data_IF_082863415049
#
_entry.id   IF_082863415049
#
_cell.length_a   1.000
_cell.length_b   1.000
_cell.length_c   1.000
_cell.angle_alpha   90.00
_cell.angle_beta   90.00
_cell.angle_gamma   90.00
#
_symmetry.space_group_name_H-M   'P 1'
#
loop_
_entity.id
_entity.type
_entity.pdbx_description
1 polymer ?
#
# COMPACT_ATOMS: atom_id res chain seq x y z
N UNK A 1 17.14 31.67 23.94
CA UNK A 1 16.21 31.62 22.93
C UNK A 1 14.70 31.03 23.40
N UNK A 2 13.52 31.64 23.50
CA UNK A 2 12.34 30.84 24.29
C UNK A 2 11.94 29.90 23.07
N UNK A 3 11.97 28.72 23.36
CA UNK A 3 11.10 27.63 22.00
C UNK A 3 9.81 27.96 22.81
N UNK A 4 9.35 28.01 21.11
CA UNK A 4 7.82 28.08 20.63
C UNK A 4 7.49 26.67 22.02
N UNK A 5 6.21 27.11 22.59
CA UNK A 5 5.42 26.26 23.31
C UNK A 5 4.63 25.58 22.64
N UNK A 6 4.45 24.96 21.64
CA UNK A 6 3.97 24.59 20.58
C UNK A 6 4.55 23.60 20.37
N UNK A 7 5.89 23.57 19.60
CA UNK A 7 6.93 22.86 19.16
C UNK A 7 7.36 21.79 20.19
N UNK A 8 7.54 23.12 21.70
CA UNK A 8 8.20 21.63 22.76
C UNK A 8 6.93 20.98 23.33
N UNK A 9 6.22 21.28 23.50
CA UNK A 9 4.76 19.84 23.43
C UNK A 9 4.91 18.69 22.15
N UNK A 10 4.71 19.46 20.70
CA UNK A 10 4.49 18.05 20.10
C UNK A 10 6.46 17.51 19.93
N UNK A 11 7.43 18.09 20.02
CA UNK A 11 8.56 17.65 19.85
C UNK A 11 8.41 16.68 21.46
N UNK A 12 7.81 16.69 22.50
CA UNK A 12 8.24 16.31 23.85
C UNK A 12 6.74 14.70 23.35
N UNK A 13 5.71 15.08 22.43
CA UNK A 13 4.98 13.76 22.09
C UNK A 13 5.57 13.07 20.71
N UNK A 14 6.14 13.87 20.17
CA UNK A 14 7.04 12.91 19.31
C UNK A 14 8.27 12.16 20.17
N UNK A 15 8.92 12.19 21.29
CA UNK A 15 9.46 11.54 21.90
C UNK A 15 9.16 10.56 22.73
N UNK A 16 7.81 10.56 23.29
CA UNK A 16 6.85 9.83 23.79
C UNK A 16 6.35 8.47 22.87
N UNK A 17 6.07 8.95 21.58
CA UNK A 17 5.62 7.91 20.50
C UNK A 17 6.96 7.22 19.89
N UNK A 18 8.16 7.62 20.03
CA UNK A 18 9.25 6.80 19.90
C UNK A 18 9.81 6.01 20.85
N UNK A 19 9.54 6.31 22.19
CA UNK A 19 9.77 5.23 23.20
C UNK A 19 8.94 4.29 23.18
N UNK A 20 7.36 4.92 22.82
CA UNK A 20 6.31 3.98 23.03
C UNK A 20 6.66 2.76 21.62
N UNK A 21 7.16 3.35 20.44
CA UNK A 21 7.41 2.15 19.45
C UNK A 21 8.19 1.30 19.61
N UNK A 22 9.55 1.86 20.35
CA UNK A 22 10.40 1.02 20.72
C UNK A 22 10.34 -0.04 21.56
N UNK A 23 9.10 0.04 22.54
CA UNK A 23 8.43 -0.83 23.14
C UNK A 23 7.97 -1.72 23.18
N UNK A 24 6.84 -1.03 21.88
CA UNK A 24 6.11 -2.33 21.27
C UNK A 24 6.99 -2.98 20.30
N UNK A 25 7.63 -2.96 19.91
CA UNK A 25 8.75 -3.65 19.15
C UNK A 25 9.47 -4.45 19.89
N UNK A 26 9.95 -4.08 21.46
CA UNK A 26 10.93 -5.29 22.59
C UNK A 26 9.48 -6.32 23.09
N UNK A 27 8.28 -5.54 22.87
CA UNK A 27 6.76 -6.48 23.16
C UNK A 27 7.12 -7.64 22.04
N UNK A 28 6.87 -7.08 20.93
CA UNK A 28 7.07 -8.04 19.68
C UNK A 28 8.07 -8.85 19.77
N UNK A 29 9.30 -8.75 20.28
CA UNK A 29 10.74 -9.46 20.31
C UNK A 29 10.67 -10.19 21.13
N UNK A 30 9.72 -9.97 22.30
CA UNK A 30 9.41 -11.15 23.33
C UNK A 30 9.08 -12.11 23.31
N UNK A 31 7.58 -11.73 22.29
CA UNK A 31 6.40 -13.42 22.14
C UNK A 31 7.25 -14.18 21.54
N UNK A 32 7.69 -15.00 21.84
CA UNK A 32 7.57 -16.93 21.66
C UNK A 32 6.75 -17.58 20.50
N UNK A 33 7.99 -18.26 19.89
CA UNK A 33 6.94 -18.74 18.33
C UNK A 33 6.68 -20.31 18.83
N UNK A 34 5.80 -20.29 20.38
CA UNK A 34 5.48 -22.15 20.97
C UNK A 34 3.82 -21.99 20.59
N UNK A 35 3.49 -22.60 19.69
CA UNK A 35 2.38 -23.13 19.56
C UNK A 35 2.27 -24.17 20.01
N UNK A 36 1.21 -24.78 19.92
CA UNK A 36 0.43 -26.76 20.75
C UNK A 36 1.13 -27.22 19.92
N UNK A 37 1.37 -27.21 18.40
CA UNK A 37 2.37 -27.97 17.70
C UNK A 37 3.52 -27.65 16.69
N UNK A 38 3.79 -28.15 15.38
CA UNK A 38 4.78 -27.15 14.85
C UNK A 38 4.24 -26.48 13.76
N UNK A 39 3.37 -26.74 13.46
CA UNK A 39 2.31 -25.49 12.35
C UNK A 39 2.09 -24.32 12.98
N UNK A 40 1.12 -24.74 14.18
CA UNK A 40 1.23 -23.51 15.32
C UNK A 40 2.54 -22.43 15.61
N UNK A 41 3.40 -23.39 15.45
CA UNK A 41 4.55 -22.55 15.86
C UNK A 41 5.24 -21.50 14.85
N UNK A 42 5.35 -22.33 13.70
CA UNK A 42 5.30 -21.85 12.88
C UNK A 42 4.22 -20.61 11.88
N UNK A 43 3.06 -20.82 11.95
CA UNK A 43 2.02 -19.79 12.54
C UNK A 43 2.29 -18.26 13.00
N UNK A 44 2.67 -18.37 14.22
CA UNK A 44 3.40 -17.25 15.29
C UNK A 44 4.56 -16.80 14.97
N UNK A 45 5.46 -17.41 14.56
CA UNK A 45 6.68 -17.15 14.13
C UNK A 45 6.50 -16.48 12.73
N UNK A 46 5.76 -16.68 11.99
CA UNK A 46 5.37 -15.45 10.82
C UNK A 46 4.76 -14.11 11.09
N UNK A 47 3.37 -14.59 11.82
CA UNK A 47 2.61 -13.39 12.81
C UNK A 47 3.69 -12.42 13.27
N UNK A 48 4.56 -12.98 13.99
CA UNK A 48 5.55 -12.33 14.58
C UNK A 48 6.17 -11.45 13.80
N UNK A 49 7.38 -12.06 12.97
CA UNK A 49 7.89 -11.77 12.14
C UNK A 49 7.25 -10.29 11.03
N UNK A 50 6.05 -10.90 10.47
CA UNK A 50 5.28 -9.71 9.89
C UNK A 50 5.23 -8.79 10.87
N UNK A 51 4.54 -8.41 12.38
CA UNK A 51 4.53 -7.41 13.43
C UNK A 51 5.55 -6.64 13.45
N UNK A 52 6.99 -7.38 13.67
CA UNK A 52 8.32 -7.00 14.12
C UNK A 52 8.31 -5.96 12.61
N UNK A 53 8.43 -6.09 11.03
CA UNK A 53 8.15 -5.84 10.42
C UNK A 53 7.48 -4.34 9.94
N UNK A 54 6.20 -4.70 10.22
CA UNK A 54 5.40 -3.10 10.66
C UNK A 54 6.18 -2.10 11.74
N UNK A 55 6.59 -3.01 12.89
CA UNK A 55 7.12 -1.80 13.92
C UNK A 55 8.53 -1.16 13.64
N UNK A 56 9.12 -1.71 12.52
CA UNK A 56 10.49 -1.44 12.01
C UNK A 56 10.82 0.15 11.73
N UNK A 57 11.95 0.67 12.62
CA UNK A 57 11.71 2.10 12.98
C UNK A 57 13.37 2.20 12.24
N UNK A 58 13.99 3.13 11.40
CA UNK A 58 14.98 3.58 10.91
C UNK A 58 15.58 4.75 11.84
N UNK A 59 14.66 5.02 12.40
CA UNK A 59 15.18 6.82 12.93
C UNK A 59 15.17 7.78 12.16
N UNK A 60 14.59 7.69 10.80
CA UNK A 60 14.68 8.53 9.60
C UNK A 60 12.93 9.28 9.84
N UNK A 61 12.12 8.19 9.88
CA UNK A 61 10.71 8.41 9.74
C UNK A 61 10.41 9.18 10.86
N UNK A 62 9.71 10.09 10.89
CA UNK A 62 9.27 10.69 12.21
C UNK A 62 7.68 9.61 12.32
N UNK A 63 7.28 9.28 13.20
CA UNK A 63 5.84 8.90 13.96
C UNK A 63 5.19 9.15 12.91
N UNK A 64 4.88 10.46 13.46
CA UNK A 64 3.64 11.30 13.04
C UNK A 64 3.75 12.45 11.69
N UNK A 65 3.12 12.80 10.77
CA UNK A 65 3.25 14.11 10.10
C UNK A 65 2.61 14.93 10.51
N UNK A 66 1.19 15.03 11.00
CA UNK A 66 0.42 15.55 10.76
C UNK A 66 -0.46 15.31 12.67
N UNK A 67 -1.75 16.24 12.82
CA UNK A 67 -2.51 16.29 13.59
C UNK A 67 -3.54 17.06 13.34
N UNK A 68 -4.73 16.38 13.86
CA UNK A 68 -6.27 17.23 13.74
C UNK A 68 -7.01 17.21 15.43
N UNK A 69 -7.58 18.46 15.32
CA UNK A 69 -8.10 18.95 16.70
C UNK A 69 -9.79 19.09 16.38
N UNK A 70 -10.41 18.39 17.32
CA UNK A 70 -11.89 18.43 16.98
C UNK A 70 -12.22 19.03 18.30
N UNK A 71 -13.33 19.70 18.53
CA UNK A 71 -13.90 21.03 19.52
C UNK A 71 -14.97 20.09 20.49
N UNK A 72 -15.70 18.90 19.58
CA UNK A 72 -16.88 18.74 20.63
C UNK A 72 -16.95 17.16 19.64
N UNK A 73 -16.80 15.66 20.69
CA UNK A 73 -16.29 16.16 21.39
C UNK A 73 -14.85 16.39 21.27
N UNK A 74 -13.92 17.09 22.37
CA UNK A 74 -12.48 17.32 22.57
C UNK A 74 -11.93 16.36 21.98
N UNK A 75 -11.13 15.91 20.83
CA UNK A 75 -10.49 14.88 20.28
C UNK A 75 -9.22 15.41 19.84
N UNK A 76 -7.69 14.76 20.07
CA UNK A 76 -6.53 15.21 19.49
C UNK A 76 -5.98 13.88 18.75
N UNK A 77 -6.11 14.35 17.45
CA UNK A 77 -5.33 12.62 16.44
C UNK A 77 -3.97 13.28 15.79
N UNK A 78 -3.25 12.67 16.27
CA UNK A 78 -1.44 12.64 15.69
C UNK A 78 -1.83 11.76 14.52
N UNK A 79 -1.67 11.92 13.76
CA UNK A 79 -1.69 11.31 11.89
C UNK A 79 0.01 10.80 11.80
N UNK A 80 -0.05 9.31 11.41
CA UNK A 80 1.16 8.98 11.45
C UNK A 80 1.17 7.12 10.20
N UNK A 81 2.04 6.96 9.62
CA UNK A 81 2.09 5.72 9.10
C UNK A 81 1.90 4.43 9.28
N UNK A 82 1.79 4.49 10.71
CA UNK A 82 1.69 3.10 11.34
C UNK A 82 0.75 3.88 12.92
N UNK A 83 0.23 2.94 13.43
CA UNK A 83 -0.45 2.71 14.49
C UNK A 83 0.91 2.77 15.83
N UNK A 84 0.27 3.56 16.37
CA UNK A 84 1.98 3.57 18.15
C UNK A 84 0.45 3.81 19.39
N UNK A 85 1.18 3.30 20.54
CA UNK A 85 0.25 3.09 21.56
C UNK A 85 0.92 3.44 22.79
N UNK A 86 0.68 3.98 23.80
CA UNK A 86 1.33 3.95 24.98
C UNK A 86 1.54 2.72 26.01
N UNK A 87 1.73 2.56 27.11
CA UNK A 87 1.64 0.86 27.90
C UNK A 87 0.34 0.76 28.64
N UNK A 88 -0.16 1.79 28.48
CA UNK A 88 -1.70 1.92 28.65
C UNK A 88 -2.54 1.39 27.50
N UNK A 89 -2.42 1.45 26.47
CA UNK A 89 -3.01 1.34 25.25
C UNK A 89 -3.70 2.23 24.40
N UNK A 90 -3.29 3.14 25.04
CA UNK A 90 -4.10 4.68 24.44
C UNK A 90 -2.87 4.81 23.34
N UNK A 91 -3.68 5.74 22.52
CA UNK A 91 -3.23 5.96 21.05
C UNK A 91 -2.57 6.71 20.98
N UNK A 92 -1.53 7.31 20.89
CA UNK A 92 -0.18 8.43 20.65
C UNK A 92 -0.41 8.52 19.23
N UNK A 93 -0.47 7.47 18.19
CA UNK A 93 -0.35 7.53 16.58
C UNK A 93 -2.07 7.01 16.09
N UNK A 94 -2.28 7.55 15.35
CA UNK A 94 -3.77 6.96 14.55
C UNK A 94 -2.81 6.88 12.89
N UNK A 95 -3.10 5.19 12.57
CA UNK A 95 -2.36 5.06 11.14
C UNK A 95 -3.10 5.78 10.49
N UNK A 96 -2.38 6.45 9.00
CA UNK A 96 -3.40 7.19 7.90
C UNK A 96 -4.30 6.30 7.39
N UNK A 97 -4.58 5.20 7.51
CA UNK A 97 -5.46 4.32 6.50
C UNK A 97 -6.91 4.10 7.94
N UNK A 98 -6.77 4.65 9.28
CA UNK A 98 -8.06 4.71 9.88
C UNK A 98 -8.96 5.50 9.66
N UNK A 99 -10.23 4.62 9.44
CA UNK A 99 -11.59 6.18 9.41
C UNK A 99 -11.26 7.30 9.87
N UNK A 100 -10.65 7.75 11.33
CA UNK A 100 -10.41 8.29 12.06
C UNK A 100 -9.42 9.45 11.42
N UNK A 101 -8.54 8.98 10.64
CA UNK A 101 -7.78 9.98 10.05
C UNK A 101 -8.20 10.65 8.90
N UNK A 102 -9.33 10.23 8.08
CA UNK A 102 -9.66 10.58 6.75
C UNK A 102 -10.40 12.32 7.15
N UNK A 103 -10.36 13.40 8.08
CA UNK A 103 -10.65 14.61 8.04
C UNK A 103 -9.20 14.76 7.53
N UNK A 104 -8.19 14.76 8.59
CA UNK A 104 -6.88 15.35 7.80
C UNK A 104 -6.73 15.38 6.19
N UNK A 105 -7.05 14.66 5.47
CA UNK A 105 -7.54 14.34 4.14
C UNK A 105 -8.02 15.41 3.49
N UNK A 106 -9.12 15.37 4.16
CA UNK A 106 -10.83 15.69 3.17
C UNK A 106 -11.28 17.11 3.77
N UNK A 107 -10.70 17.12 5.20
CA UNK A 107 -11.39 18.49 5.46
C UNK A 107 -11.08 19.51 4.59
N UNK A 108 -12.01 20.64 4.53
CA UNK A 108 -11.96 21.92 3.72
C UNK A 108 -12.77 22.93 4.93
N UNK A 109 -12.54 24.35 4.40
CA UNK A 109 -13.09 25.51 5.32
C UNK A 109 -14.60 25.04 5.23
N UNK A 110 -14.56 24.32 3.51
CA UNK A 110 -16.38 24.48 3.28
C UNK A 110 -17.02 23.42 4.40
N UNK A 111 -16.26 22.24 4.36
CA UNK A 111 -16.75 20.87 4.99
C UNK A 111 -15.63 20.47 5.89
N UNK A 112 -15.35 21.22 7.29
CA UNK A 112 -14.65 20.52 7.97
C UNK A 112 -14.41 19.27 8.68
N UNK A 113 -15.70 18.59 8.38
CA UNK A 113 -15.79 17.04 8.71
C UNK A 113 -15.78 17.06 10.29
N UNK A 114 -16.18 18.28 11.48
CA UNK A 114 -15.50 18.30 12.36
C UNK A 114 -14.39 18.87 12.84
N UNK A 115 -13.24 19.20 12.28
CA UNK A 115 -12.22 19.49 12.15
C UNK A 115 -12.04 20.76 12.24
N UNK A 116 -12.25 21.19 14.14
CA UNK A 116 -11.60 22.87 13.98
C UNK A 116 -9.93 23.26 13.79
N UNK A 117 -8.81 22.70 14.14
CA UNK A 117 -7.39 22.40 13.77
C UNK A 117 -7.31 21.61 12.71
N UNK A 118 -5.99 21.70 11.38
CA UNK A 118 -5.19 20.73 11.22
C UNK A 118 -3.85 21.64 11.12
N UNK A 119 -2.93 20.46 11.96
CA UNK A 119 -1.34 20.50 12.16
C UNK A 119 -0.77 19.75 11.14
N UNK A 120 0.13 20.44 10.00
CA UNK A 120 1.40 19.87 9.69
C UNK A 120 2.83 20.24 10.11
N UNK A 121 3.46 19.23 10.02
CA UNK A 121 4.90 19.06 10.97
C UNK A 121 5.82 19.22 9.81
N UNK A 122 6.79 20.07 9.88
CA UNK A 122 8.07 19.66 9.40
C UNK A 122 9.22 18.96 9.70
N UNK A 123 10.04 18.37 8.87
CA UNK A 123 11.06 17.60 9.56
C UNK A 123 12.26 17.60 8.96
N UNK A 124 13.39 17.26 9.67
CA UNK A 124 14.93 17.28 8.69
C UNK A 124 15.89 16.73 10.15
N UNK A 125 15.86 15.38 9.12
CA UNK A 125 16.44 14.16 9.56
C UNK A 125 15.85 13.53 10.54
N UNK A 126 14.43 13.48 10.78
CA UNK A 126 13.81 12.70 11.84
C UNK A 126 13.46 13.72 12.77
N UNK A 127 14.05 14.95 12.61
CA UNK A 127 13.84 15.92 13.90
C UNK A 127 12.93 16.74 13.47
N UNK A 128 11.69 17.33 14.35
CA UNK A 128 10.65 18.11 13.95
C UNK A 128 11.44 19.58 14.05
N UNK A 129 11.03 20.58 12.84
CA UNK A 129 11.91 21.60 13.02
C UNK A 129 10.45 22.96 12.50
N UNK A 130 9.68 22.72 12.38
CA UNK A 130 8.43 23.71 12.21
C UNK A 130 7.29 22.73 11.85
N UNK A 131 6.44 23.88 12.42
CA UNK A 131 4.51 23.10 12.01
C UNK A 131 4.03 24.46 11.31
N UNK A 132 2.71 24.44 11.20
CA UNK A 132 1.75 25.21 10.14
C UNK A 132 0.36 24.75 10.77
N UNK A 133 -0.52 25.40 11.03
CA UNK A 133 -1.90 25.16 11.68
C UNK A 133 -2.70 25.76 10.47
N UNK A 134 -4.06 25.52 10.12
CA UNK A 134 -4.84 25.51 9.47
C UNK A 134 -6.22 25.46 10.32
N UNK A 135 -6.71 26.45 10.70
CA UNK A 135 -8.44 26.25 11.14
C UNK A 135 -9.40 26.83 10.40
N UNK A 136 -10.03 25.38 10.24
CA UNK A 136 -10.96 25.11 8.66
C UNK A 136 -12.53 25.27 9.18
N UNK A 137 -12.84 25.55 11.12
CA UNK A 137 -13.85 25.91 11.50
C UNK A 137 -14.75 27.36 11.70
N UNK A 138 -13.34 28.28 11.33
CA UNK A 138 -13.85 29.48 11.63
C UNK A 138 -14.31 30.52 10.55
N UNK A 139 -14.71 31.56 11.12
CA UNK A 139 -15.33 32.12 9.86
C UNK A 139 -14.89 32.97 9.50
N UNK A 140 -14.36 32.68 7.96
CA UNK A 140 -13.52 33.49 7.23
C UNK A 140 -12.30 32.75 6.62
N UNK A 141 -12.17 31.53 7.11
CA UNK A 141 -11.16 30.29 6.60
C UNK A 141 -11.22 30.22 5.35
N UNK A 142 -9.68 30.02 4.84
CA UNK A 142 -9.58 29.20 3.40
C UNK A 142 -8.84 28.31 3.63
N UNK A 143 -9.30 27.32 2.41
CA UNK A 143 -8.43 25.99 2.10
C UNK A 143 -6.95 26.79 1.40
N UNK A 144 -6.16 26.17 1.88
CA UNK A 144 -4.56 25.83 1.40
C UNK A 144 -3.24 26.55 0.77
N UNK A 145 -2.82 27.39 1.70
CA UNK A 145 -1.35 27.82 1.75
C UNK A 145 -0.55 27.07 2.65
N UNK A 146 -0.24 25.90 2.65
CA UNK A 146 0.44 25.18 3.06
C UNK A 146 2.30 24.96 2.70
N UNK A 147 2.68 25.91 2.77
CA UNK A 147 4.07 25.73 2.94
C UNK A 147 5.10 24.41 3.40
N UNK A 148 4.84 23.81 4.37
CA UNK A 148 5.15 22.77 4.08
C UNK A 148 4.35 21.74 3.24
N UNK A 149 3.58 21.42 3.13
CA UNK A 149 2.70 20.52 2.19
C UNK A 149 3.44 20.94 0.85
N UNK A 150 3.20 22.13 0.28
CA UNK A 150 4.14 22.38 -1.10
C UNK A 150 5.81 22.31 -1.00
N UNK A 151 6.14 22.43 -0.60
CA UNK A 151 7.85 22.22 -0.32
C UNK A 151 7.90 20.64 -0.21
N UNK A 152 7.27 19.52 0.26
CA UNK A 152 7.08 17.87 0.23
C UNK A 152 6.62 17.94 -1.08
N UNK A 153 5.63 18.22 -1.75
CA UNK A 153 5.18 18.21 -2.92
C UNK A 153 6.11 18.30 -4.38
N UNK A 154 7.18 19.17 -4.14
CA UNK A 154 7.99 20.21 -5.11
C UNK A 154 9.17 19.34 -4.58
N UNK A 155 9.75 18.63 -3.37
CA UNK A 155 10.41 17.84 -3.36
C UNK A 155 11.23 16.88 -4.81
N UNK A 156 12.59 16.95 -4.64
CA UNK A 156 13.10 16.20 -6.05
C UNK A 156 12.66 15.10 -5.26
N UNK A 157 12.66 14.12 -6.56
CA UNK A 157 12.16 12.88 -6.75
C UNK A 157 13.25 11.71 -6.94
N UNK A 158 14.46 12.03 -6.09
CA UNK A 158 15.98 11.07 -6.71
C UNK A 158 15.74 9.80 -5.88
N UNK A 159 16.55 9.04 -6.48
CA UNK A 159 16.69 7.88 -5.91
C UNK A 159 14.98 6.85 -6.01
N UNK A 160 14.95 5.76 -5.15
CA UNK A 160 13.80 5.29 -4.34
C UNK A 160 12.53 5.89 -4.66
N UNK A 161 11.63 5.40 -5.17
CA UNK A 161 9.98 6.51 -5.05
C UNK A 161 10.02 6.42 -3.20
N UNK A 162 9.31 7.58 -2.94
CA UNK A 162 8.93 7.85 -0.98
C UNK A 162 7.37 7.39 -1.09
N UNK A 163 6.92 7.24 0.17
CA UNK A 163 5.53 7.77 0.14
C UNK A 163 5.15 8.49 0.23
N UNK A 164 3.85 8.86 0.06
CA UNK A 164 3.44 10.47 -0.41
C UNK A 164 1.94 10.42 1.13
N UNK A 165 2.07 9.77 1.94
CA UNK A 165 1.45 9.50 2.81
C UNK A 165 0.53 11.09 3.23
N UNK A 166 1.82 11.75 3.87
CA UNK A 166 2.07 13.19 4.45
C UNK A 166 1.17 14.44 3.38
N UNK A 167 1.30 14.02 2.09
CA UNK A 167 0.88 14.90 0.74
C UNK A 167 -0.48 14.45 0.21
N UNK A 168 -0.86 13.41 0.36
CA UNK A 168 -2.24 12.91 -0.35
C UNK A 168 -2.85 13.90 0.02
N UNK A 169 -3.85 14.55 -1.13
CA UNK A 169 -4.66 15.67 -1.93
C UNK A 169 -5.93 14.78 -1.73
N UNK A 170 -6.79 15.30 -1.24
CA UNK A 170 -8.49 15.27 -0.91
C UNK A 170 -9.11 14.17 -2.45
N UNK A 171 -9.21 14.91 -3.41
CA UNK A 171 -9.39 13.74 -4.68
C UNK A 171 -8.48 12.55 -4.58
N UNK A 172 -7.15 12.43 -4.05
CA UNK A 172 -6.61 11.72 -4.10
C UNK A 172 -7.01 10.33 -2.92
N UNK A 173 -7.42 10.92 -1.90
CA UNK A 173 -7.71 10.02 -0.44
C UNK A 173 -8.96 9.67 -1.22
N UNK A 174 -9.89 10.07 -2.17
CA UNK A 174 -10.77 9.50 -2.30
C UNK A 174 -10.87 8.08 -3.43
N UNK A 175 -9.73 8.25 -4.12
CA UNK A 175 -9.57 6.98 -5.24
C UNK A 175 -8.80 6.43 -4.02
N UNK A 176 -8.01 6.64 -3.37
CA UNK A 176 -7.15 5.64 -2.59
C UNK A 176 -8.04 4.98 -1.46
N UNK A 177 -9.31 6.10 -1.19
CA UNK A 177 -10.37 5.04 -0.29
C UNK A 177 -11.32 3.96 -0.67
N UNK A 178 -11.26 4.36 -2.17
CA UNK A 178 -12.56 3.69 -2.46
C UNK A 178 -12.67 1.82 -2.45
N UNK A 179 -13.77 1.83 -2.49
CA UNK A 179 -14.53 0.22 -2.21
C UNK A 179 -13.39 -0.64 -3.23
N UNK A 180 -13.13 -1.98 -2.27
CA UNK A 180 -12.22 -3.11 -3.20
C UNK A 180 -12.99 -3.19 -4.43
N UNK A 181 -14.25 -3.73 -4.32
CA UNK A 181 -15.06 -4.02 -5.68
C UNK A 181 -14.68 -3.12 -7.07
N UNK A 182 -14.53 -2.04 -6.83
CA UNK A 182 -14.32 -1.13 -7.50
C UNK A 182 -13.12 -1.19 -8.24
N UNK A 183 -13.48 -1.11 -9.95
CA UNK A 183 -12.10 -1.48 -11.03
C UNK A 183 -11.98 0.26 -11.21
N UNK A 184 -10.89 0.34 -10.56
CA UNK A 184 -10.49 2.06 -10.77
C UNK A 184 -9.34 2.41 -11.77
N UNK A 185 -10.04 3.21 -12.76
CA UNK A 185 -8.63 3.77 -13.47
C UNK A 185 -7.91 5.34 -12.86
N UNK A 186 -6.80 5.33 -12.95
CA UNK A 186 -5.73 6.76 -12.40
C UNK A 186 -5.17 7.23 -13.43
N UNK A 187 -5.90 8.68 -13.80
CA UNK A 187 -5.73 9.29 -15.19
C UNK A 187 -5.30 10.71 -15.05
N UNK A 188 -4.31 10.75 -15.41
CA UNK A 188 -3.83 12.69 -14.95
C UNK A 188 -2.43 12.90 -15.51
N UNK A 189 -2.30 14.30 -15.66
CA UNK A 189 -0.94 14.54 -16.39
C UNK A 189 0.39 13.81 -15.92
N UNK A 190 1.03 14.02 -16.26
CA UNK A 190 2.59 13.27 -15.92
C UNK A 190 2.76 14.23 -14.06
N UNK A 191 3.22 13.39 -13.25
CA UNK A 191 4.00 14.05 -12.32
C UNK A 191 2.88 14.04 -11.15
N UNK A 192 1.10 14.21 -11.52
CA UNK A 192 0.34 14.13 -10.59
C UNK A 192 0.08 12.93 -9.67
N UNK A 193 1.40 12.29 -9.65
CA UNK A 193 1.41 10.72 -8.58
C UNK A 193 0.50 9.87 -8.36
N UNK A 194 -0.06 9.71 -9.87
CA UNK A 194 -1.10 8.24 -10.09
C UNK A 194 -0.13 6.97 -9.64
N UNK A 195 1.22 6.88 -9.87
CA UNK A 195 1.59 5.24 -9.10
C UNK A 195 1.88 5.46 -7.65
N UNK A 196 2.26 6.30 -7.56
CA UNK A 196 2.25 6.44 -5.71
C UNK A 196 0.58 6.11 -5.22
N UNK A 197 -0.29 7.11 -5.71
CA UNK A 197 -1.99 6.94 -5.41
C UNK A 197 -2.24 5.50 -5.21
N UNK A 198 -1.93 4.39 -6.71
CA UNK A 198 -2.07 3.43 -6.85
C UNK A 198 -1.87 2.18 -5.66
N UNK A 199 0.05 2.70 -5.52
CA UNK A 199 0.41 1.82 -3.88
C UNK A 199 0.08 2.26 -2.73
N UNK A 200 -0.75 3.11 -2.94
CA UNK A 200 -1.14 4.25 -1.20
C UNK A 200 -2.55 3.49 -1.23
N UNK A 201 -3.36 3.10 -2.36
CA UNK A 201 -4.75 2.72 -2.78
C UNK A 201 -4.44 0.77 -2.21
N UNK A 202 -3.09 0.36 -2.79
CA UNK A 202 -2.97 -1.01 -2.16
C UNK A 202 -2.63 -1.47 -1.10
N UNK A 203 -1.88 -0.31 0.20
CA UNK A 203 -2.04 -0.49 1.62
C UNK A 203 -3.14 -0.18 2.11
N UNK A 204 -4.25 0.58 1.52
CA UNK A 204 -5.18 1.06 2.14
C UNK A 204 -6.19 -0.37 2.00
N UNK A 205 -6.02 -1.05 1.27
CA UNK A 205 -6.49 -1.97 0.93
C UNK A 205 -6.49 -3.35 1.60
N UNK A 206 -5.60 -3.29 1.67
CA UNK A 206 -4.46 -4.19 2.51
C UNK A 206 -4.96 -4.14 4.19
N UNK A 207 -4.73 -2.74 4.73
CA UNK A 207 -5.53 -2.45 6.25
C UNK A 207 -6.92 -2.58 5.89
N UNK A 208 -7.33 -2.61 4.98
CA UNK A 208 -9.23 -2.14 5.52
C UNK A 208 -9.90 -3.90 4.89
N UNK A 209 -9.28 -4.69 4.44
CA UNK A 209 -9.75 -5.68 3.83
C UNK A 209 -9.16 -6.88 4.03
N UNK A 210 -7.94 -6.94 5.40
CA UNK A 210 -6.88 -8.29 5.87
C UNK A 210 -7.35 -9.25 5.19
N UNK A 211 -9.10 -9.87 5.86
CA UNK A 211 -9.39 -11.18 5.80
C UNK A 211 -9.11 -11.80 4.26
N UNK A 212 -9.60 -10.59 3.25
CA UNK A 212 -10.01 -11.44 2.07
C UNK A 212 -8.74 -10.84 1.39
N UNK A 213 -7.75 -10.07 1.35
CA UNK A 213 -6.53 -10.21 0.45
C UNK A 213 -5.59 -10.78 0.97
N UNK A 214 -5.49 -11.28 2.50
CA UNK A 214 -4.45 -12.18 3.16
C UNK A 214 -4.77 -13.62 2.02
N UNK A 215 -6.07 -14.22 1.71
CA UNK A 215 -6.11 -15.25 0.85
C UNK A 215 -5.98 -14.69 -0.17
N UNK A 216 -6.38 -13.85 -1.08
CA UNK A 216 -6.33 -13.91 -2.64
C UNK A 216 -4.63 -13.29 -3.03
N UNK A 217 -4.04 -12.81 -2.14
CA UNK A 217 -2.76 -12.09 -2.59
C UNK A 217 -3.33 -10.57 -3.49
N UNK A 218 -2.24 -9.98 -3.51
CA UNK A 218 -2.04 -8.39 -4.03
C UNK A 218 -1.15 -8.89 -4.74
N UNK A 219 -0.51 -8.31 -6.37
CA UNK A 219 0.25 -8.36 -7.29
C UNK A 219 0.23 -6.70 -7.87
N UNK A 220 1.30 -6.56 -8.17
CA UNK A 220 1.46 -5.18 -8.87
C UNK A 220 2.74 -5.57 -9.86
N UNK A 221 1.95 -4.92 -10.98
CA UNK A 221 2.68 -5.58 -12.02
C UNK A 221 3.41 -3.98 -13.18
N UNK A 222 4.19 -4.17 -13.15
CA UNK A 222 5.18 -2.77 -13.82
C UNK A 222 5.52 -3.24 -15.25
N UNK A 223 5.77 -2.15 -16.09
CA UNK A 223 6.43 -2.40 -17.47
C UNK A 223 7.45 -3.12 -17.69
N UNK A 224 8.81 -2.76 -16.24
CA UNK A 224 9.53 -3.40 -16.28
C UNK A 224 10.62 -3.64 -14.93
N UNK A 225 11.36 -4.26 -14.85
CA UNK A 225 12.28 -4.67 -13.19
C UNK A 225 12.48 -3.37 -12.75
N UNK A 226 13.48 -2.00 -13.92
CA UNK A 226 13.57 -0.50 -13.08
C UNK A 226 12.58 0.13 -12.68
N UNK A 227 11.47 0.03 -13.11
CA UNK A 227 10.56 0.74 -12.83
C UNK A 227 9.85 -0.22 -11.24
N UNK A 228 10.03 -1.27 -11.45
CA UNK A 228 9.57 -1.94 -10.04
C UNK A 228 10.42 -1.85 -8.86
N UNK A 229 12.02 -1.88 -9.14
CA UNK A 229 12.84 -1.16 -8.21
C UNK A 229 12.81 0.47 -7.95
N UNK A 230 12.37 1.45 -8.60
CA UNK A 230 11.88 2.32 -8.24
C UNK A 230 10.90 2.34 -7.19
N UNK A 231 9.76 1.70 -7.40
CA UNK A 231 8.58 1.79 -6.59
C UNK A 231 8.55 0.52 -5.48
N UNK A 232 9.85 -0.13 -5.38
CA UNK A 232 9.93 -1.00 -4.35
C UNK A 232 9.56 -0.90 -2.84
N UNK A 233 10.65 0.14 -2.52
CA UNK A 233 10.60 0.85 -1.30
C UNK A 233 9.01 1.09 -0.78
N UNK A 234 8.09 1.60 -1.38
CA UNK A 234 7.00 2.47 -1.05
C UNK A 234 6.13 1.48 -0.15
N UNK A 235 5.52 0.37 -0.43
CA UNK A 235 4.64 -0.55 0.06
C UNK A 235 5.71 -1.38 1.65
N UNK A 236 6.79 -1.76 1.27
CA UNK A 236 7.25 -1.52 2.65
C UNK A 236 7.44 -0.87 3.86
N UNK A 237 7.70 0.28 3.13
CA UNK A 237 7.61 1.91 4.15
C UNK A 237 6.56 1.72 4.95
N UNK A 238 5.18 1.45 4.08
CA UNK A 238 3.81 1.38 4.81
C UNK A 238 3.79 0.27 5.69
N UNK A 239 4.56 -0.39 6.08
CA UNK A 239 3.91 -2.16 6.76
C UNK A 239 3.47 -3.10 5.95
N UNK A 240 3.52 -2.61 4.64
CA UNK A 240 3.13 -4.11 3.65
C UNK A 240 4.14 -4.63 2.84
N UNK A 241 4.14 -6.04 3.53
CA UNK A 241 5.53 -6.76 2.67
C UNK A 241 4.69 -7.98 2.26
N UNK A 242 3.25 -8.04 2.07
CA UNK A 242 2.50 -9.47 1.17
C UNK A 242 2.09 -9.14 -0.48
N UNK A 243 2.81 -8.00 -0.69
CA UNK A 243 2.59 -7.33 -2.13
C UNK A 243 3.76 -8.25 -3.07
N UNK A 244 3.48 -9.39 -4.20
CA UNK A 244 4.02 -9.67 -5.23
C UNK A 244 4.22 -8.17 -5.83
N UNK A 245 5.33 -8.22 -6.83
CA UNK A 245 5.36 -7.71 -7.56
C UNK A 245 6.35 -8.57 -8.82
N UNK A 246 5.91 -7.77 -10.38
CA UNK A 246 5.66 -8.63 -11.37
C UNK A 246 6.23 -7.46 -12.50
N UNK A 247 6.73 -8.24 -13.66
CA UNK A 247 7.11 -7.42 -15.09
C UNK A 247 5.93 -7.81 -15.84
N UNK A 248 5.37 -7.64 -16.93
CA UNK A 248 4.43 -8.23 -17.79
C UNK A 248 5.73 -9.33 -18.78
N UNK A 249 6.94 -9.27 -18.87
CA UNK A 249 7.70 -10.20 -19.04
C UNK A 249 7.92 -11.67 -18.72
N UNK A 250 7.70 -10.86 -16.90
CA UNK A 250 8.25 -12.31 -16.16
C UNK A 250 6.77 -13.01 -16.03
N UNK A 251 5.53 -12.40 -15.99
CA UNK A 251 4.13 -12.91 -16.09
C UNK A 251 4.22 -13.73 -17.45
N UNK A 252 4.63 -14.01 -18.62
CA UNK A 252 4.51 -14.60 -19.50
C UNK A 252 5.56 -15.67 -19.70
N UNK A 253 6.10 -15.79 -19.08
CA UNK A 253 7.82 -16.17 -19.07
C UNK A 253 7.58 -18.02 -18.91
N UNK A 254 6.60 -18.25 -19.35
CA UNK A 254 6.23 -19.75 -19.20
C UNK A 254 7.14 -20.44 -20.15
N UNK A 255 7.21 -20.14 -21.42
CA UNK A 255 7.97 -20.54 -22.51
C UNK A 255 9.20 -19.89 -22.68
N UNK A 256 10.62 -19.71 -23.49
CA UNK A 256 11.49 -19.41 -23.61
C UNK A 256 11.50 -18.58 -24.84
N UNK A 257 11.11 -17.28 -24.28
CA UNK A 257 11.67 -16.49 -25.80
C UNK A 257 12.08 -16.60 -27.27
N UNK A 258 11.93 -17.23 -27.96
CA UNK A 258 12.56 -17.28 -29.71
C UNK A 258 12.71 -16.14 -30.40
N UNK A 259 12.39 -15.48 -30.47
CA UNK A 259 12.41 -14.24 -31.55
C UNK A 259 11.70 -12.93 -30.99
N UNK A 260 12.19 -11.73 -31.69
CA UNK A 260 11.40 -10.74 -31.14
C UNK A 260 10.60 -9.89 -33.22
N UNK A 261 8.95 -9.91 -32.53
CA UNK A 261 8.80 -9.38 -33.70
C UNK A 261 8.39 -8.31 -33.99
N UNK A 262 7.77 -7.56 -35.12
CA UNK A 262 7.49 -5.89 -35.15
C UNK A 262 6.27 -5.72 -34.48
N UNK A 263 6.07 -4.46 -33.94
CA UNK A 263 4.90 -4.02 -33.34
C UNK A 263 3.73 -4.38 -33.21
N UNK A 264 3.30 -4.31 -34.68
CA UNK A 264 2.30 -4.46 -35.73
C UNK A 264 2.19 -5.77 -35.10
N UNK A 265 2.76 -6.73 -35.10
CA UNK A 265 2.59 -8.13 -34.81
C UNK A 265 2.52 -8.83 -33.88
N UNK A 266 3.24 -7.93 -33.10
CA UNK A 266 2.96 -8.27 -31.40
C UNK A 266 1.31 -7.39 -30.76
N UNK A 267 1.26 -6.26 -31.33
CA UNK A 267 -0.43 -5.91 -31.16
C UNK A 267 -1.03 -6.74 -31.85
N UNK A 268 -1.01 -7.12 -32.76
CA UNK A 268 -2.50 -8.41 -33.45
C UNK A 268 -2.11 -9.53 -32.48
N UNK A 269 -1.17 -9.77 -32.80
CA UNK A 269 -1.07 -10.82 -31.37
C UNK A 269 -1.52 -11.36 -29.80
N UNK A 270 -1.49 -9.85 -29.51
CA UNK A 270 -2.29 -9.18 -28.00
C UNK A 270 -3.56 -9.03 -28.29
N UNK A 271 -4.18 -8.70 -29.04
CA UNK A 271 -5.77 -8.85 -29.51
C UNK A 271 -6.33 -9.89 -28.74
N UNK A 272 -7.77 -9.35 -27.93
CA UNK A 272 -8.43 -10.35 -27.45
C UNK A 272 -8.98 -11.38 -28.19
N UNK A 273 -8.93 -11.01 -29.52
CA UNK A 273 -9.50 -12.31 -31.02
C UNK A 273 -8.69 -13.28 -31.35
N UNK A 274 -7.43 -13.02 -30.70
CA UNK A 274 -5.98 -13.92 -30.60
C UNK A 274 -6.58 -15.28 -29.37
N UNK A 275 -6.89 -15.05 -28.67
CA UNK A 275 -7.81 -16.16 -27.76
C UNK A 275 -9.19 -16.85 -28.56
N UNK A 276 -9.35 -16.48 -29.68
CA UNK A 276 -10.83 -17.31 -30.27
C UNK A 276 -9.86 -18.18 -31.56
N UNK A 277 -8.60 -17.32 -31.92
CA UNK A 277 -7.80 -18.49 -32.98
C UNK A 277 -7.28 -19.22 -32.16
N UNK A 278 -6.61 -18.94 -31.27
CA UNK A 278 -6.10 -20.01 -30.19
C UNK A 278 -6.44 -21.35 -29.72
N UNK A 279 -8.15 -20.98 -29.18
CA UNK A 279 -9.17 -21.80 -29.32
C UNK A 279 -9.05 -23.02 -30.33
N UNK A 280 -9.24 -22.25 -31.24
CA UNK A 280 -9.57 -22.99 -32.50
C UNK A 280 -8.51 -24.12 -33.41
N UNK A 281 -7.30 -23.30 -32.57
CA UNK A 281 -6.36 -24.21 -33.25
C UNK A 281 -5.72 -24.95 -32.37
N UNK A 282 -6.10 -25.05 -30.94
CA UNK A 282 -5.97 -26.39 -29.80
C UNK A 282 -7.33 -27.12 -30.49
N UNK A 283 -8.42 -26.50 -30.56
CA UNK A 283 -9.47 -27.81 -30.93
C UNK A 283 -9.42 -28.42 -31.84
N UNK A 284 -8.71 -27.96 -33.14
CA UNK A 284 -8.42 -28.56 -34.54
C UNK A 284 -7.16 -29.57 -34.34
N UNK A 285 -6.24 -29.51 -33.28
CA UNK A 285 -5.23 -30.14 -32.36
C UNK A 285 -6.18 -32.05 -32.08
N UNK A 286 -6.88 -31.67 -31.70
CA UNK A 286 -8.50 -33.07 -30.94
C UNK A 286 -8.39 -33.78 -32.02
N UNK A 287 -8.28 -34.74 -32.60
CA UNK A 287 -8.81 -35.46 -33.69
C UNK A 287 -8.63 -37.25 -33.21
N UNK A 288 -9.81 -37.70 -34.34
CA UNK A 288 -9.69 -39.38 -34.08
C UNK A 288 -7.65 -39.78 -34.05
N UNK A 289 -7.77 -40.79 -33.33
CA UNK A 289 -6.43 -41.42 -33.37
C UNK A 289 -6.01 -42.26 -34.94
N UNK A 290 -5.11 -41.50 -35.97
CA UNK A 290 -5.03 -42.51 -36.65
C UNK A 290 -4.35 -44.27 -36.60
N UNK A 291 -3.59 -44.16 -35.31
CA UNK A 291 -3.42 -45.59 -35.15
C UNK A 291 -4.36 -46.14 -33.84
N UNK A 292 -4.63 -47.36 -34.25
CA UNK A 292 -4.92 -48.17 -33.01
C UNK A 292 -4.59 -48.45 -31.78
N UNK A 293 -4.90 -46.92 -30.02
CA UNK A 293 -4.66 -46.55 -29.49
C UNK A 293 -4.87 -47.36 -27.97
N UNK A 294 -4.29 -48.03 -27.50
CA UNK A 294 -4.38 -49.06 -26.45
C UNK A 294 -4.66 -47.94 -24.91
N UNK A 295 -5.74 -48.15 -24.36
CA UNK A 295 -6.43 -47.38 -22.89
C UNK A 295 -6.54 -47.93 -21.79
N UNK A 296 -5.91 -48.30 -21.25
CA UNK A 296 -5.90 -48.99 -19.58
C UNK A 296 -6.74 -48.69 -18.99
N UNK A 297 -8.17 -49.20 -18.47
CA UNK A 297 -9.15 -48.24 -17.92
C UNK A 297 -9.96 -49.32 -17.01
N UNK A 298 -9.81 -49.39 -15.33
CA UNK A 298 -9.83 -50.43 -14.34
C UNK A 298 -9.56 -52.04 -14.61
N UNK A 299 -8.34 -51.93 -14.76
CA UNK A 299 -7.43 -52.79 -14.99
C UNK A 299 -8.01 -53.72 -16.44
N UNK A 300 -8.67 -53.61 -17.48
CA UNK A 300 -8.97 -53.89 -18.52
C UNK A 300 -8.35 -52.89 -19.78
N UNK A 301 -7.97 -53.60 -20.89
CA UNK A 301 -7.04 -52.46 -22.32
C UNK A 301 -8.25 -52.41 -22.99
N UNK A 302 -8.48 -51.50 -23.31
CA UNK A 302 -9.32 -50.65 -24.60
C UNK A 302 -9.01 -50.35 -25.61
N UNK A 303 -8.79 -50.64 -27.17
CA UNK A 303 -8.40 -50.31 -28.39
C UNK A 303 -9.76 -49.79 -28.61
N UNK A 304 -8.89 -48.11 -29.23
CA UNK A 304 -9.64 -47.24 -29.86
C UNK A 304 -9.24 -46.78 -31.10
N UNK A 305 -9.51 -47.19 -32.38
CA UNK A 305 -9.15 -46.67 -33.31
C UNK A 305 -10.28 -45.96 -34.34
N UNK A 306 -9.78 -45.47 -35.44
CA UNK A 306 -10.94 -45.43 -36.58
C UNK A 306 -12.55 -45.21 -36.42
N UNK A 307 -12.45 -46.39 -36.64
CA UNK A 307 -13.91 -47.19 -36.80
C UNK A 307 -14.37 -47.66 -35.66
N UNK A 308 -14.16 -47.48 -34.39
CA UNK A 308 -15.31 -47.81 -33.03
C UNK A 308 -16.15 -46.27 -33.24
#
# INVERSE_FOLDING_TARGET
>A
MSSDPVLAAETDHLLRSQAALEVMRADAEAITDAGVDAFASESLGLARARRLAHLADDGTVPPFFGRTDRTDPAEVFHIGRRHVRDGHGDPLVIDWRAPMSTPFYRATAADPLGVHLRRRFGFSRGVMTSFEDELLDVAGATDGDSQILRTEIERPRSGPMRDIVATIQPDQDEIVRAPLEDTVCIQGAPGTGKTAVGLHRAAYLLYTYPDRLRQAGVLVVGPNQAFLGYIAAVLPALGELGVGQSDVESLTAAVPVRAQEPAEVATLKGDARMARVLQRAVTARIGKPTDSVAVPLGGRRYRVGENT
#
